data_IF_711016519011
#
_entry.id   IF_711016519011
#
_cell.length_a   1.000
_cell.length_b   1.000
_cell.length_c   1.000
_cell.angle_alpha   90.00
_cell.angle_beta   90.00
_cell.angle_gamma   90.00
#
_symmetry.space_group_name_H-M   'P 1'
#
loop_
_entity.id
_entity.type
_entity.pdbx_description
1 polymer ?
#
# COMPACT_ATOMS: atom_id res chain seq x y z
N UNK A 1 -66.31 -63.25 -15.06
CA UNK A 1 -65.39 -62.65 -14.75
C UNK A 1 -64.59 -62.58 -13.34
N UNK A 2 -63.20 -63.09 -13.71
CA UNK A 2 -62.56 -63.67 -12.06
C UNK A 2 -61.70 -62.58 -11.62
N UNK A 3 -62.18 -62.30 -10.68
CA UNK A 3 -61.85 -61.48 -10.00
C UNK A 3 -60.57 -62.09 -8.99
N UNK A 4 -59.21 -62.05 -9.24
CA UNK A 4 -57.88 -62.49 -8.16
C UNK A 4 -58.28 -61.64 -7.00
N UNK A 5 -58.98 -62.30 -5.48
CA UNK A 5 -58.46 -61.93 -4.53
C UNK A 5 -57.54 -61.90 -4.20
N UNK A 6 -56.93 -61.13 -3.90
CA UNK A 6 -55.03 -61.59 -3.29
C UNK A 6 -55.63 -61.31 -1.52
N UNK A 7 -55.70 -62.56 -1.08
CA UNK A 7 -55.86 -62.70 0.21
C UNK A 7 -54.61 -62.59 0.81
N UNK A 8 -54.23 -61.78 2.18
CA UNK A 8 -52.55 -61.58 2.76
C UNK A 8 -52.73 -62.73 3.90
N UNK A 9 -53.62 -63.42 4.05
CA UNK A 9 -53.98 -64.53 4.96
C UNK A 9 -53.80 -66.37 4.49
N UNK A 10 -53.36 -66.44 3.05
CA UNK A 10 -53.15 -67.93 2.73
C UNK A 10 -52.20 -68.53 3.57
N UNK A 11 -52.25 -69.34 4.12
CA UNK A 11 -51.05 -70.29 4.80
C UNK A 11 -50.43 -71.09 4.21
N UNK A 12 -50.18 -70.98 3.11
CA UNK A 12 -49.72 -72.23 1.68
C UNK A 12 -48.67 -71.24 1.23
N UNK A 13 -49.01 -70.01 1.01
CA UNK A 13 -47.91 -69.23 0.41
C UNK A 13 -46.54 -68.82 1.32
N UNK A 14 -45.24 -70.44 0.81
CA UNK A 14 -43.95 -70.74 1.34
C UNK A 14 -43.33 -69.18 0.59
N UNK A 15 -43.25 -68.11 1.48
CA UNK A 15 -41.78 -66.99 1.71
C UNK A 15 -40.62 -67.60 1.32
N UNK A 16 -40.55 -67.30 0.13
CA UNK A 16 -38.99 -67.42 -0.27
C UNK A 16 -38.26 -66.01 0.25
N UNK A 17 -37.38 -65.69 1.19
CA UNK A 17 -36.58 -64.52 1.99
C UNK A 17 -35.10 -64.27 0.70
N UNK A 18 -35.88 -63.50 -0.18
CA UNK A 18 -34.10 -63.29 -1.16
C UNK A 18 -33.61 -62.08 -0.58
N UNK A 19 -32.46 -62.16 -0.03
CA UNK A 19 -31.24 -61.20 0.73
C UNK A 19 -30.76 -61.19 -0.31
N UNK A 20 -30.99 -59.44 -1.39
CA UNK A 20 -29.44 -59.48 -1.96
C UNK A 20 -29.02 -58.72 -1.71
N UNK A 21 -27.23 -59.71 -1.06
CA UNK A 21 -26.42 -58.49 -0.45
C UNK A 21 -25.64 -57.95 -1.95
N UNK A 22 -25.45 -56.67 -1.99
CA UNK A 22 -24.54 -55.81 -3.52
C UNK A 22 -23.52 -55.48 -2.64
N UNK A 23 -22.12 -55.36 -2.96
CA UNK A 23 -21.57 -54.52 -2.56
C UNK A 23 -21.08 -54.04 -4.01
N UNK A 24 -20.96 -52.76 -3.99
CA UNK A 24 -20.57 -51.71 -5.05
C UNK A 24 -19.67 -51.31 -4.70
N UNK A 25 -18.41 -51.29 -5.40
CA UNK A 25 -16.92 -51.37 -5.61
C UNK A 25 -16.89 -50.08 -6.67
N UNK A 26 -16.74 -48.69 -6.75
CA UNK A 26 -16.71 -47.82 -7.46
C UNK A 26 -14.61 -47.28 -7.53
N UNK A 27 -14.37 -47.84 -8.17
CA UNK A 27 -13.03 -47.93 -8.59
C UNK A 27 -12.79 -47.03 -9.33
N UNK A 28 -12.68 -45.68 -9.05
CA UNK A 28 -12.36 -44.70 -10.05
C UNK A 28 -11.15 -44.48 -10.71
N UNK A 29 -11.28 -45.67 -12.26
CA UNK A 29 -10.14 -45.98 -13.03
C UNK A 29 -9.50 -44.94 -14.03
N UNK A 30 -9.82 -43.36 -14.10
CA UNK A 30 -9.84 -42.27 -14.72
C UNK A 30 -9.61 -41.31 -13.87
N UNK A 31 -9.65 -41.33 -12.85
CA UNK A 31 -9.29 -39.83 -11.94
C UNK A 31 -8.25 -39.89 -11.72
N UNK A 32 -7.26 -39.98 -12.41
CA UNK A 32 -5.55 -39.59 -12.54
C UNK A 32 -5.87 -38.50 -12.75
N UNK A 33 -6.22 -37.92 -13.81
CA UNK A 33 -6.12 -37.20 -14.78
C UNK A 33 -6.51 -36.05 -13.88
N UNK A 34 -7.88 -35.74 -13.40
CA UNK A 34 -8.58 -34.96 -13.26
C UNK A 34 -7.86 -34.45 -11.27
N UNK A 35 -7.11 -35.39 -10.80
CA UNK A 35 -6.09 -35.23 -9.62
C UNK A 35 -4.82 -34.61 -9.53
N UNK A 36 -4.45 -34.34 -10.98
CA UNK A 36 -2.99 -34.27 -11.47
C UNK A 36 -3.40 -32.96 -11.83
N UNK A 37 -4.43 -32.39 -12.56
CA UNK A 37 -4.68 -31.08 -13.42
C UNK A 37 -5.32 -30.57 -12.24
N UNK A 38 -5.84 -30.38 -10.87
CA UNK A 38 -5.92 -29.59 -9.71
C UNK A 38 -4.48 -29.82 -9.12
N UNK A 39 -3.50 -30.60 -8.54
CA UNK A 39 -2.28 -30.47 -8.60
C UNK A 39 -1.25 -29.28 -9.11
N UNK A 40 -1.36 -29.21 -10.78
CA UNK A 40 -1.09 -28.58 -10.68
C UNK A 40 -1.61 -26.88 -10.97
N UNK A 41 -2.81 -26.86 -11.44
CA UNK A 41 -3.98 -25.70 -10.95
C UNK A 41 -3.09 -25.13 -9.33
N UNK A 42 -2.52 -25.62 -8.21
CA UNK A 42 -2.86 -26.20 -7.27
C UNK A 42 -1.43 -24.81 -7.01
N UNK A 43 -0.39 -25.60 -8.01
CA UNK A 43 0.94 -24.96 -7.90
C UNK A 43 1.05 -23.92 -8.54
N UNK A 44 0.69 -23.74 -9.81
CA UNK A 44 0.46 -22.30 -10.65
C UNK A 44 0.27 -21.15 -9.78
N UNK A 45 -1.39 -21.35 -8.76
CA UNK A 45 -1.68 -20.36 -7.73
C UNK A 45 -0.83 -20.06 -7.06
N UNK A 46 -0.25 -20.87 -6.35
CA UNK A 46 0.95 -20.66 -5.46
C UNK A 46 1.73 -19.77 -6.02
N UNK A 47 2.71 -20.55 -7.21
CA UNK A 47 3.61 -19.89 -7.99
C UNK A 47 2.95 -18.09 -8.28
N UNK A 48 2.07 -17.74 -8.55
CA UNK A 48 1.18 -16.40 -8.91
C UNK A 48 0.92 -15.42 -7.15
N UNK A 49 0.38 -16.43 -6.58
CA UNK A 49 1.04 -15.67 -4.86
C UNK A 49 2.21 -15.32 -4.73
N UNK A 50 3.09 -16.23 -5.06
CA UNK A 50 4.52 -16.01 -4.50
C UNK A 50 5.08 -14.56 -5.64
N UNK A 51 4.74 -14.49 -6.29
CA UNK A 51 5.05 -13.39 -7.50
C UNK A 51 4.99 -12.01 -7.18
N UNK A 52 3.58 -12.16 -6.78
CA UNK A 52 2.24 -11.43 -6.41
C UNK A 52 2.77 -10.67 -4.90
N UNK A 53 3.19 -11.11 -3.97
CA UNK A 53 3.83 -11.10 -2.57
C UNK A 53 5.42 -10.62 -3.38
N UNK A 54 5.90 -10.68 -3.76
CA UNK A 54 7.69 -10.01 -4.37
C UNK A 54 7.25 -8.72 -5.42
N UNK A 55 6.33 -8.68 -5.80
CA UNK A 55 5.57 -7.69 -6.73
C UNK A 55 5.72 -6.44 -5.25
N UNK A 56 4.40 -6.37 -4.52
CA UNK A 56 4.16 -6.05 -3.04
C UNK A 56 5.50 -5.58 -2.53
N UNK A 57 6.28 -6.13 -1.84
CA UNK A 57 7.01 -6.07 -1.21
C UNK A 57 7.90 -5.23 -1.99
N UNK A 58 8.12 -5.31 -3.05
CA UNK A 58 8.91 -4.42 -4.25
C UNK A 58 8.73 -2.97 -4.42
N UNK A 59 7.09 -3.17 -4.19
CA UNK A 59 6.27 -1.57 -4.68
C UNK A 59 6.91 -0.64 -3.03
N UNK A 60 6.29 -1.38 -2.15
CA UNK A 60 6.46 -1.13 -0.58
C UNK A 60 8.18 -0.53 -0.60
N UNK A 61 9.11 -1.31 -0.75
CA UNK A 61 10.24 -0.90 -0.80
C UNK A 61 10.43 -0.05 -1.39
N UNK A 62 10.27 0.28 -2.87
CA UNK A 62 10.40 1.66 -3.46
C UNK A 62 9.48 2.92 -2.99
N UNK A 63 8.49 2.44 -2.28
CA UNK A 63 7.55 3.78 -1.78
C UNK A 63 8.18 4.35 -0.78
N UNK A 64 8.49 3.48 0.42
CA UNK A 64 9.75 4.01 1.48
C UNK A 64 10.80 4.51 0.78
N UNK A 65 11.51 4.11 -0.05
CA UNK A 65 12.99 4.71 -0.41
C UNK A 65 12.50 6.19 -0.78
N UNK A 66 11.24 6.20 -1.54
CA UNK A 66 10.78 7.22 -2.39
C UNK A 66 10.51 8.64 -1.35
N UNK A 67 9.44 8.07 -0.30
CA UNK A 67 9.21 8.84 0.96
C UNK A 67 10.07 9.35 1.75
N UNK A 68 11.57 8.48 2.17
CA UNK A 68 12.47 9.20 2.99
C UNK A 68 13.45 10.02 2.33
N UNK A 69 13.49 10.08 0.64
CA UNK A 69 14.34 10.69 -0.08
C UNK A 69 13.67 11.84 -0.18
N UNK A 70 12.32 11.79 -0.08
CA UNK A 70 11.42 12.97 -0.58
C UNK A 70 12.06 13.40 1.20
N UNK A 71 11.35 13.43 2.31
CA UNK A 71 12.18 13.90 3.35
C UNK A 71 13.36 14.48 4.24
N UNK A 72 14.28 13.34 3.06
CA UNK A 72 15.67 14.38 3.19
C UNK A 72 15.66 15.63 2.22
N UNK A 73 15.15 15.57 1.05
CA UNK A 73 15.50 16.60 0.44
C UNK A 73 14.58 17.69 1.13
N UNK A 74 13.48 17.78 1.76
CA UNK A 74 12.57 18.76 2.55
C UNK A 74 13.78 19.25 3.94
N UNK A 75 14.08 18.70 4.10
CA UNK A 75 15.66 18.81 5.30
C UNK A 75 16.67 20.11 5.02
N UNK A 76 16.78 19.37 3.59
CA UNK A 76 17.90 20.43 3.23
C UNK A 76 18.16 21.59 2.67
N UNK A 77 16.13 21.67 2.09
CA UNK A 77 15.97 22.76 1.25
C UNK A 77 15.62 23.68 2.46
N UNK A 78 14.80 22.56 3.70
CA UNK A 78 14.78 24.14 5.32
C UNK A 78 15.71 24.77 5.69
N UNK A 79 17.16 23.74 5.63
CA UNK A 79 18.24 24.32 5.83
C UNK A 79 18.62 25.08 5.07
N UNK A 80 18.74 25.36 3.76
CA UNK A 80 19.49 26.16 2.96
C UNK A 80 18.18 27.52 2.82
N UNK A 81 17.31 27.16 3.11
CA UNK A 81 16.19 28.49 3.53
C UNK A 81 16.56 29.59 4.94
N UNK A 82 16.66 28.34 6.20
CA UNK A 82 17.53 29.13 7.30
C UNK A 82 18.85 29.65 6.75
N UNK A 83 19.72 29.21 5.96
CA UNK A 83 20.58 30.36 6.03
C UNK A 83 20.36 31.35 4.43
N UNK A 84 20.00 31.12 3.58
CA UNK A 84 18.78 32.13 2.60
C UNK A 84 18.33 33.47 3.50
N UNK A 85 17.93 32.76 5.02
CA UNK A 85 17.21 34.27 5.78
C UNK A 85 18.14 35.07 6.77
N UNK A 86 19.09 34.15 7.22
CA UNK A 86 19.77 34.35 7.73
C UNK A 86 21.03 35.87 7.23
N UNK A 87 20.65 35.23 5.79
CA UNK A 87 21.99 36.43 4.65
C UNK A 87 21.04 37.45 4.22
N UNK A 88 19.83 37.41 4.63
CA UNK A 88 18.77 38.44 4.10
C UNK A 88 18.80 39.42 5.44
N UNK A 89 18.79 38.76 6.59
CA UNK A 89 18.42 39.68 7.66
C UNK A 89 20.24 40.39 7.82
N UNK A 90 21.13 39.72 7.33
CA UNK A 90 22.33 40.85 7.34
C UNK A 90 22.42 41.71 6.20
N UNK A 91 21.83 41.35 5.00
CA UNK A 91 21.45 42.63 4.11
C UNK A 91 21.11 43.25 4.63
N UNK A 92 19.94 43.20 4.87
CA UNK A 92 18.48 44.35 5.34
C UNK A 92 19.53 45.53 6.29
N UNK A 93 19.97 45.06 7.77
CA UNK A 93 20.64 45.45 8.48
C UNK A 93 21.46 46.46 8.17
N UNK A 94 22.35 45.76 7.27
CA UNK A 94 23.54 46.68 6.38
C UNK A 94 23.05 48.04 5.96
N UNK A 95 21.83 47.51 4.96
CA UNK A 95 21.06 48.64 3.79
C UNK A 95 20.46 49.56 5.03
N UNK A 96 19.54 49.11 6.47
CA UNK A 96 18.96 49.95 7.11
C UNK A 96 20.71 51.22 7.73
N UNK A 97 21.35 50.82 8.05
CA UNK A 97 22.32 51.37 8.24
C UNK A 97 23.31 52.50 7.32
N UNK A 98 23.25 51.86 5.90
CA UNK A 98 24.12 52.79 5.09
C UNK A 98 22.43 54.23 4.58
N UNK A 99 21.24 53.49 5.06
CA UNK A 99 20.25 54.50 4.75
C UNK A 99 20.34 55.74 5.79
N UNK A 100 20.73 55.68 7.14
CA UNK A 100 20.72 56.53 7.43
C UNK A 100 21.54 57.38 7.76
N UNK A 101 22.88 56.89 6.51
CA UNK A 101 24.05 57.25 6.53
C UNK A 101 24.54 58.03 5.80
N UNK A 102 23.06 57.93 5.08
CA UNK A 102 22.95 58.95 3.78
C UNK A 102 23.45 58.48 2.24
N UNK A 103 24.35 57.40 2.37
CA UNK A 103 24.87 56.38 1.42
C UNK A 103 23.99 55.96 0.66
N UNK A 104 22.76 55.56 1.02
CA UNK A 104 22.00 54.95 0.66
C UNK A 104 20.45 55.12 0.21
N UNK A 105 20.11 54.68 -0.69
CA UNK A 105 18.76 55.68 -0.98
C UNK A 105 17.56 54.44 -0.55
N UNK A 106 16.00 54.96 -0.14
CA UNK A 106 14.92 54.24 0.43
C UNK A 106 14.62 53.30 -1.11
N UNK A 107 14.63 53.56 -1.96
CA UNK A 107 14.64 52.36 -3.07
C UNK A 107 15.47 50.63 -2.62
N UNK A 108 16.86 50.93 -1.93
CA UNK A 108 17.70 49.15 -1.91
C UNK A 108 17.52 49.52 -0.72
N UNK A 109 16.51 50.42 0.80
CA UNK A 109 16.17 49.60 1.98
C UNK A 109 15.12 48.79 1.51
N UNK A 110 14.07 49.40 0.73
CA UNK A 110 12.98 48.61 0.13
C UNK A 110 12.72 47.28 -0.30
N UNK A 111 14.30 47.05 -1.15
CA UNK A 111 14.24 45.87 -2.06
C UNK A 111 14.85 44.64 -0.63
N UNK A 112 16.00 45.15 0.18
CA UNK A 112 16.27 44.44 1.28
C UNK A 112 15.02 43.72 2.01
N UNK A 113 14.14 44.54 2.43
CA UNK A 113 12.83 44.32 3.14
C UNK A 113 12.23 43.36 2.64
N UNK A 114 12.18 43.79 0.71
CA UNK A 114 11.33 42.53 0.54
C UNK A 114 11.85 41.55 0.22
N UNK A 115 13.50 41.29 -0.15
CA UNK A 115 14.05 39.81 0.07
C UNK A 115 14.13 39.23 0.86
N UNK A 116 13.79 39.93 2.52
CA UNK A 116 14.16 39.42 3.98
C UNK A 116 12.51 38.72 4.48
N UNK A 117 11.93 39.57 3.75
CA UNK A 117 9.96 38.71 3.72
C UNK A 117 10.00 37.72 2.83
N UNK A 118 10.91 37.69 1.39
CA UNK A 118 10.59 36.48 0.76
C UNK A 118 11.37 35.42 1.74
N UNK A 119 12.44 35.61 2.12
CA UNK A 119 13.31 34.65 2.69
C UNK A 119 12.70 33.94 3.81
N UNK A 120 11.72 34.87 4.87
CA UNK A 120 11.19 34.17 5.83
C UNK A 120 9.77 33.82 5.47
N UNK A 121 9.02 33.99 4.16
CA UNK A 121 8.42 33.26 4.23
C UNK A 121 8.53 31.54 3.14
N UNK A 122 9.59 32.20 2.08
CA UNK A 122 10.10 30.33 2.25
C UNK A 122 10.88 29.77 3.52
N UNK A 123 11.66 30.35 4.27
CA UNK A 123 11.93 29.56 5.55
C UNK A 123 10.13 28.61 6.06
N UNK A 124 9.31 29.62 6.31
CA UNK A 124 7.80 29.08 6.15
C UNK A 124 7.60 27.71 5.46
N UNK A 125 7.56 28.13 4.12
CA UNK A 125 7.15 26.82 3.43
C UNK A 125 8.00 26.25 3.19
N UNK A 126 8.96 25.99 3.60
CA UNK A 126 10.27 24.48 3.48
C UNK A 126 9.95 24.14 4.89
N UNK A 127 9.44 24.73 6.25
CA UNK A 127 9.28 24.44 7.35
C UNK A 127 8.23 22.63 7.01
N UNK A 128 6.53 23.82 6.46
CA UNK A 128 5.75 23.08 6.52
C UNK A 128 6.05 21.46 5.33
N UNK A 129 6.91 22.06 4.68
CA UNK A 129 7.35 20.63 3.31
C UNK A 129 7.92 19.49 4.45
N UNK A 130 8.80 20.27 5.18
CA UNK A 130 9.61 19.03 6.02
C UNK A 130 8.61 18.22 6.90
N UNK A 131 7.64 18.95 7.61
CA UNK A 131 6.55 18.34 8.42
C UNK A 131 5.48 16.99 7.67
N UNK A 132 4.95 17.95 6.33
CA UNK A 132 4.48 16.67 5.95
C UNK A 132 4.99 15.40 5.02
N UNK A 133 6.54 15.68 4.91
CA UNK A 133 6.70 14.85 4.44
C UNK A 133 7.27 13.80 5.36
N UNK A 134 7.58 14.20 6.56
CA UNK A 134 8.11 13.10 7.91
C UNK A 134 6.73 12.56 8.06
N UNK A 135 5.20 13.20 7.69
CA UNK A 135 3.79 12.51 8.15
C UNK A 135 4.05 11.56 7.49
N UNK A 136 3.98 11.43 5.59
CA UNK A 136 3.65 10.84 4.79
C UNK A 136 4.94 9.46 4.90
N UNK A 137 6.22 10.17 5.27
CA UNK A 137 7.25 8.79 5.76
C UNK A 137 7.04 7.79 7.30
N UNK A 138 6.06 8.25 7.99
CA UNK A 138 5.91 7.80 9.75
C UNK A 138 4.44 6.89 8.62
N UNK A 139 3.43 7.75 7.92
CA UNK A 139 1.97 7.06 7.54
C UNK A 139 2.47 5.93 6.90
N UNK A 140 3.88 5.72 6.24
CA UNK A 140 4.15 4.45 4.99
C UNK A 140 5.31 3.30 5.69
N UNK A 141 5.26 3.97 7.46
CA UNK A 141 5.97 2.95 8.29
C UNK A 141 5.31 2.40 9.58
N UNK A 142 4.03 3.16 9.70
CA UNK A 142 2.74 2.55 10.20
C UNK A 142 1.94 1.79 9.83
N UNK A 143 1.55 2.14 8.49
CA UNK A 143 0.95 1.17 7.68
C UNK A 143 1.43 -0.52 7.77
N UNK A 144 2.24 -0.52 8.04
CA UNK A 144 3.43 -1.75 7.83
C UNK A 144 3.09 -2.77 9.19
N UNK A 145 2.45 -2.29 10.37
CA UNK A 145 1.85 -2.69 11.72
C UNK A 145 0.18 -3.59 11.58
#
# INVERSE_FOLDING_TARGET
>A
GNSNEFTFTDKEQKWFGSSAFGLRLEVPIFSSFGRHAKSQKAKLSLQQAEKNLTEVKSKVYVEMRKAQNNFNLAKENYFTAIDNLKLAERIEKKNIIKFFEGVSGSFQLTQAQQQLYQAQQSKIQSMRAVIIEKTNLENILNNKN
#
